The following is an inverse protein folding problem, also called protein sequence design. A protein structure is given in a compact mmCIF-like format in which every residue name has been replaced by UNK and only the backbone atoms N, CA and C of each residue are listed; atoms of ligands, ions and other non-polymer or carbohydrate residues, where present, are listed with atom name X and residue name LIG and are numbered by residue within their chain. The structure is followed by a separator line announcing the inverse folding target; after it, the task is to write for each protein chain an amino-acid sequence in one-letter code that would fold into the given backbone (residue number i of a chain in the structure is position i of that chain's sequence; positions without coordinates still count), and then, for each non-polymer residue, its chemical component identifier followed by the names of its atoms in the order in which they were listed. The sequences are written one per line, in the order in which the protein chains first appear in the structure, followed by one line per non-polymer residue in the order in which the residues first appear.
data_IF_265309025568
#
_entry.id   IF_265309025568
#
_cell.length_a   1.000
_cell.length_b   1.000
_cell.length_c   1.000
_cell.angle_alpha   90.00
_cell.angle_beta   90.00
_cell.angle_gamma   90.00
#
_symmetry.space_group_name_H-M   'P 1'
#
loop_
_entity.id
_entity.type
_entity.pdbx_description
1 polymer ?
#
# COMPACT_ATOMS: atom_id res chain seq x y z
N UNK A 1 10.36 -13.59 -13.53
CA UNK A 1 8.84 -12.93 -13.00
C UNK A 1 8.98 -13.80 -11.78
N UNK A 2 9.12 -13.10 -10.41
CA UNK A 2 9.25 -13.45 -9.01
C UNK A 2 7.39 -14.36 -9.36
N UNK A 3 7.45 -14.94 -8.42
CA UNK A 3 5.98 -15.68 -8.05
C UNK A 3 5.78 -15.21 -6.67
N UNK A 4 5.33 -14.19 -6.41
CA UNK A 4 5.15 -14.39 -5.21
C UNK A 4 4.77 -15.08 -4.84
N UNK A 5 4.81 -15.54 -3.12
CA UNK A 5 4.12 -16.55 -2.60
C UNK A 5 2.89 -15.81 -1.65
N UNK A 6 1.70 -16.24 -1.40
CA UNK A 6 0.63 -16.23 -0.59
C UNK A 6 0.70 -14.97 0.20
N UNK A 7 1.71 -15.48 1.02
CA UNK A 7 2.14 -15.01 2.52
C UNK A 7 2.69 -13.53 2.24
N UNK A 8 3.77 -13.59 1.57
CA UNK A 8 4.57 -12.24 1.28
C UNK A 8 3.69 -10.92 0.57
N UNK A 9 2.57 -11.83 -0.46
CA UNK A 9 1.35 -10.93 -0.61
C UNK A 9 0.57 -10.45 0.32
N UNK A 10 -0.04 -10.97 0.95
CA UNK A 10 -0.34 -10.70 2.43
C UNK A 10 0.70 -9.87 3.00
N UNK A 11 1.20 -10.13 3.25
CA UNK A 11 2.08 -9.00 4.21
C UNK A 11 2.26 -7.47 3.63
N UNK A 12 2.91 -7.49 1.96
CA UNK A 12 2.39 -6.24 1.42
C UNK A 12 1.12 -5.44 1.40
N UNK A 13 0.27 -6.55 1.35
CA UNK A 13 -1.48 -5.57 1.18
C UNK A 13 -1.37 -5.06 2.77
N UNK A 14 -1.65 -5.75 3.76
CA UNK A 14 -1.86 -5.29 5.02
C UNK A 14 -0.31 -3.88 4.91
N UNK A 15 0.56 -4.12 5.22
CA UNK A 15 1.63 -3.09 5.31
C UNK A 15 0.67 -2.08 4.29
N UNK A 16 0.42 -1.97 2.88
CA UNK A 16 0.10 -0.12 2.10
C UNK A 16 -1.28 -0.22 2.60
N UNK A 17 -2.37 -1.21 3.25
CA UNK A 17 -3.34 -1.12 3.60
C UNK A 17 -3.46 0.24 4.57
N UNK A 18 -2.47 0.30 5.51
CA UNK A 18 -2.45 1.39 6.38
C UNK A 18 -2.14 2.66 5.89
N UNK A 19 -1.91 2.93 4.74
CA UNK A 19 -2.11 4.17 3.84
C UNK A 19 -3.51 5.00 4.00
N UNK A 20 -4.50 3.87 3.64
CA UNK A 20 -5.90 4.10 3.48
C UNK A 20 -6.89 4.35 5.15
N UNK A 21 -5.85 3.78 6.42
CA UNK A 21 -6.39 4.45 7.87
C UNK A 21 -7.18 5.56 7.94
N UNK A 22 -8.45 5.64 8.42
CA UNK A 22 -8.88 7.14 8.93
C UNK A 22 -8.27 7.67 10.04
N UNK A 23 -6.58 7.69 9.87
CA UNK A 23 -6.24 7.98 11.02
C UNK A 23 -4.51 8.97 10.71
N UNK A 24 -3.86 9.81 11.33
CA UNK A 24 -3.17 10.68 11.03
C UNK A 24 -1.54 9.63 10.64
N UNK A 25 -1.24 9.62 9.61
CA UNK A 25 0.16 8.92 8.89
C UNK A 25 1.34 9.26 9.32
N UNK A 26 1.72 8.32 10.26
CA UNK A 26 3.41 9.09 10.84
C UNK A 26 3.80 8.29 10.75
N UNK A 27 5.83 9.01 10.41
CA UNK A 27 6.83 8.73 9.94
C UNK A 27 7.24 7.13 10.05
N UNK A 28 6.85 6.46 11.20
CA UNK A 28 7.11 5.15 11.53
C UNK A 28 6.00 3.87 10.64
N UNK A 29 5.45 4.42 9.84
CA UNK A 29 4.03 3.89 8.76
C UNK A 29 5.15 3.56 7.32
N UNK A 30 5.52 4.99 6.94
CA UNK A 30 6.33 5.11 5.86
C UNK A 30 7.60 4.17 5.65
N UNK A 31 8.18 3.93 7.20
CA UNK A 31 9.46 3.19 7.70
C UNK A 31 9.20 1.38 7.34
N UNK A 32 7.74 1.25 7.81
CA UNK A 32 7.18 0.11 7.89
C UNK A 32 7.27 -0.59 6.83
N UNK A 33 6.47 0.16 5.86
CA UNK A 33 6.21 -0.01 4.62
C UNK A 33 7.11 -0.72 3.71
N UNK A 34 8.00 0.37 3.99
CA UNK A 34 9.59 0.37 3.43
C UNK A 34 10.28 -0.92 3.56
N UNK A 35 10.29 -1.23 5.17
CA UNK A 35 11.12 -2.75 5.19
C UNK A 35 10.20 -3.43 4.67
N UNK A 36 8.88 -3.21 4.71
CA UNK A 36 7.83 -4.49 4.11
C UNK A 36 8.44 -5.00 2.53
N UNK A 37 8.56 -3.67 2.13
CA UNK A 37 8.91 -4.24 0.57
C UNK A 37 10.47 -4.74 0.39
N UNK A 38 11.15 -4.23 1.44
CA UNK A 38 12.75 -4.97 1.17
C UNK A 38 12.14 -6.34 1.50
N UNK A 39 11.78 -6.48 2.71
CA UNK A 39 11.61 -8.09 3.18
C UNK A 39 10.52 -9.51 2.15
N UNK A 40 9.76 -8.63 1.48
CA UNK A 40 9.65 -9.19 0.67
C UNK A 40 10.01 -9.61 -0.85
N UNK A 41 11.45 -9.27 -1.02
CA UNK A 41 12.14 -8.82 -2.28
C UNK A 41 11.46 -8.00 -3.35
N UNK A 42 10.82 -7.61 -3.32
CA UNK A 42 9.93 -6.30 -4.19
C UNK A 42 10.92 -5.01 -4.20
N UNK A 43 10.83 -4.66 -5.81
CA UNK A 43 11.44 -3.49 -6.28
C UNK A 43 10.45 -2.63 -5.35
N UNK A 44 10.46 -1.46 -5.53
CA UNK A 44 9.48 -0.01 -5.42
C UNK A 44 8.57 0.05 -6.35
N UNK A 45 9.27 -0.14 -7.95
CA UNK A 45 8.12 -0.43 -8.78
C UNK A 45 6.47 -2.13 -9.02
N UNK A 46 7.11 -2.79 -8.39
CA UNK A 46 6.64 -3.79 -8.28
C UNK A 46 5.39 -3.13 -6.89
N UNK A 47 5.88 -2.75 -5.87
CA UNK A 47 5.15 -2.68 -4.58
C UNK A 47 4.54 -1.21 -5.08
N UNK A 48 4.84 -0.46 -6.02
CA UNK A 48 3.97 1.02 -6.58
C UNK A 48 2.67 0.57 -7.56
N UNK A 49 2.90 -0.80 -7.96
CA UNK A 49 1.96 -1.40 -9.18
C UNK A 49 0.91 -2.08 -8.00
N UNK A 50 1.04 -3.11 -6.91
CA UNK A 50 0.38 -3.64 -5.99
C UNK A 50 -0.31 -2.32 -4.91
N UNK A 51 0.47 -1.42 -4.99
CA UNK A 51 -0.43 -0.49 -4.19
C UNK A 51 -1.34 0.30 -4.87
N UNK A 52 -1.58 0.99 -6.24
CA UNK A 52 -2.12 1.45 -7.32
C UNK A 52 -3.69 0.28 -7.72
N UNK A 53 -2.95 -0.77 -8.24
CA UNK A 53 -3.88 -1.73 -9.01
C UNK A 53 -4.18 -3.20 -8.28
N UNK A 54 -3.74 -3.07 -7.21
CA UNK A 54 -4.73 -4.14 -6.05
C UNK A 54 -5.26 -3.15 -4.84
N UNK A 55 -4.45 -2.30 -4.24
CA UNK A 55 -4.91 -2.08 -2.96
C UNK A 55 -5.93 -0.46 -2.85
N UNK A 56 -5.44 0.30 -3.65
CA UNK A 56 -5.80 1.78 -4.01
C UNK A 56 -7.67 1.92 -4.63
N UNK A 57 -7.66 0.70 -5.29
CA UNK A 57 -9.11 0.67 -6.04
C UNK A 57 -10.31 -0.01 -5.17
N UNK A 58 -9.91 -0.83 -3.88
CA UNK A 58 -10.67 -1.04 -2.93
C UNK A 58 -10.89 -0.32 -1.48
N UNK A 59 -9.50 0.30 -1.41
CA UNK A 59 -9.61 1.37 -0.29
C UNK A 59 -9.50 2.48 -0.29
N UNK A 60 -9.88 3.48 -1.60
CA UNK A 60 -9.58 4.74 -1.75
C UNK A 60 -11.15 5.14 -0.86
N UNK A 61 -12.01 4.73 -0.90
CA UNK A 61 -13.53 4.64 -0.65
C UNK A 61 -13.14 4.91 1.38
N UNK A 62 -12.22 4.47 1.90
CA UNK A 62 -12.24 4.72 3.54
C UNK A 62 -12.18 6.10 3.39
N UNK A 63 -10.87 6.76 2.77
CA UNK A 63 -10.54 8.10 2.65
C UNK A 63 -11.62 9.21 2.68
N UNK A 64 -12.95 8.87 2.07
CA UNK A 64 -14.08 9.81 1.92
C UNK A 64 -14.81 9.59 2.91
N UNK A 65 -14.89 8.63 3.29
CA UNK A 65 -16.02 8.32 5.05
C UNK A 65 -15.66 9.64 6.00
N UNK A 66 -16.67 10.27 6.76
CA UNK A 66 -16.45 10.96 7.90
C UNK A 66 -15.82 10.26 9.07
N UNK A 67 -15.97 9.25 8.98
CA UNK A 67 -15.66 7.99 10.36
C UNK A 67 -15.08 6.89 9.57
N UNK A 68 -13.91 6.47 8.57
CA UNK A 68 -13.70 5.34 8.12
C UNK A 68 -13.25 4.52 9.19
N UNK A 69 -12.44 3.04 8.37
CA UNK A 69 -11.95 2.08 8.65
C UNK A 69 -10.57 2.97 9.83
N UNK A 70 -10.23 2.57 11.55
CA UNK A 70 -8.90 3.18 12.06
C UNK A 70 -8.07 1.99 12.52
N UNK A 71 -8.93 0.99 12.41
CA UNK A 71 -8.21 -0.44 13.09
C UNK A 71 -7.28 -1.42 12.66
N UNK A 72 -7.48 -0.88 11.11
CA UNK A 72 -7.28 -2.19 9.81
C UNK A 72 -8.17 -3.29 9.23
N UNK A 73 -7.77 -3.54 8.51
CA UNK A 73 -8.83 -4.74 8.02
C UNK A 73 -8.25 -6.25 8.30
N UNK A 74 -8.53 -7.12 8.90
CA UNK A 74 -8.23 -8.23 8.96
C UNK A 74 -7.58 -8.92 7.49
N UNK A 75 -6.41 -10.30 7.92
CA UNK A 75 -6.11 -11.00 6.84
C UNK A 75 -7.34 -11.47 5.36
N UNK A 76 -8.10 -12.44 6.47
CA UNK A 76 -9.16 -12.43 5.89
C UNK A 76 -10.15 -12.06 5.14
N UNK A 77 -10.23 -10.67 5.29
CA UNK A 77 -10.82 -9.10 4.91
C UNK A 77 -9.98 -9.16 3.61
N UNK A 78 -8.77 -8.90 4.04
CA UNK A 78 -7.48 -8.54 2.89
C UNK A 78 -8.03 -9.49 1.45
N UNK A 79 -7.84 -10.55 2.18
CA UNK A 79 -7.56 -11.83 1.35
C UNK A 79 -8.77 -12.16 0.12
N UNK A 80 -10.32 -11.59 0.95
CA UNK A 80 -10.94 -11.82 0.31
C UNK A 80 -11.58 -10.13 -0.84
N UNK A 81 -11.48 -9.47 -0.74
CA UNK A 81 -11.80 -8.17 -0.99
C UNK A 81 -10.46 -7.61 -1.92
N UNK A 82 -9.27 -7.88 -1.81
CA UNK A 82 -8.30 -7.70 -2.69
C UNK A 82 -8.01 -8.35 -3.75
N UNK A 83 -7.81 -7.85 -5.05
CA UNK A 83 -8.68 -8.03 -6.34
C UNK A 83 -7.31 -9.43 -6.90
N UNK A 84 -7.66 -10.42 -7.31
CA UNK A 84 -6.62 -11.43 -7.92
C UNK A 84 -5.96 -11.35 -8.66
N UNK A 85 -5.98 -10.17 -9.41
CA UNK A 85 -4.90 -9.90 -10.18
C UNK A 85 -5.13 -9.37 -11.47
N UNK A 86 -6.17 -8.43 -11.50
CA UNK A 86 -7.29 -7.41 -12.87
C UNK A 86 -6.52 -6.34 -12.63
N UNK A 87 -4.81 -5.70 -13.77
CA UNK A 87 -4.65 -4.49 -13.59
C UNK A 87 -5.47 -3.79 -14.89
N UNK A 88 -6.34 -2.39 -13.84
CA UNK A 88 -6.99 -1.49 -14.68
C UNK A 88 -6.46 -1.04 -15.62
N UNK A 89 -6.93 -0.83 -16.61
CA UNK A 89 -5.88 -0.24 -17.95
C UNK A 89 -5.67 1.67 -17.35
N UNK A 90 -6.31 2.46 -15.89
CA UNK A 90 -6.07 3.30 -15.39
C UNK A 90 -6.39 3.30 -13.92
N UNK A 91 -5.84 4.40 -13.40
CA UNK A 91 -6.49 4.59 -12.29
C UNK A 91 -7.38 5.75 -12.16
N UNK A 92 -8.46 5.33 -11.47
CA UNK A 92 -9.49 5.82 -11.05
C UNK A 92 -9.78 6.60 -10.03
N UNK A 93 -10.24 7.40 -9.76
CA UNK A 93 -10.60 8.24 -8.07
C UNK A 93 -10.77 9.44 -8.06
N UNK A 94 -10.97 9.93 -6.68
CA UNK A 94 -10.80 11.53 -6.70
C UNK A 94 -9.73 11.75 -6.34
N UNK A 95 -9.38 12.96 -7.39
CA UNK A 95 -7.91 13.80 -8.04
C UNK A 95 -7.35 14.40 -6.37
N UNK A 96 -8.23 14.38 -5.64
CA UNK A 96 -7.33 14.65 -4.32
C UNK A 96 -6.53 13.88 -3.69
N UNK A 97 -7.39 12.61 -3.16
CA UNK A 97 -7.04 11.35 -2.96
C UNK A 97 -5.94 10.29 -4.00
N UNK A 98 -6.22 10.91 -5.07
CA UNK A 98 -4.99 10.23 -5.85
C UNK A 98 -3.35 11.38 -5.53
N UNK A 99 -3.50 12.56 -5.16
CA UNK A 99 -2.63 12.97 -4.66
C UNK A 99 -1.68 12.99 -3.27
N UNK A 100 -2.87 12.96 -2.24
CA UNK A 100 -2.37 12.15 -1.39
C UNK A 100 -1.92 10.96 -0.88
N UNK A 101 -2.31 9.85 -1.69
CA UNK A 101 -1.82 8.70 -1.95
C UNK A 101 -0.07 8.70 -2.81
N UNK A 102 0.09 9.53 -3.44
CA UNK A 102 1.19 10.06 -4.15
C UNK A 102 1.94 10.49 -3.20
N UNK A 103 2.09 11.32 -2.07
CA UNK A 103 2.18 12.01 -1.56
C UNK A 103 2.93 11.10 -0.43
N UNK A 104 2.52 10.07 -0.21
CA UNK A 104 2.48 8.76 1.07
C UNK A 104 3.14 8.08 0.71
N UNK A 105 3.35 7.96 -0.80
CA UNK A 105 4.01 6.77 -1.43
C UNK A 105 5.31 7.71 -1.74
N UNK A 106 5.88 8.92 -1.80
CA UNK A 106 7.00 9.70 -1.83
C UNK A 106 7.70 9.28 -0.86
N UNK A 107 6.89 9.55 0.67
CA UNK A 107 7.95 9.46 1.80
C UNK A 107 7.83 8.24 1.81
N UNK A 108 7.76 6.88 1.89
CA UNK A 108 7.97 5.35 1.58
C UNK A 108 9.26 5.11 0.40
N UNK A 109 9.77 5.91 -0.58
CA UNK A 109 10.34 5.80 -1.15
C UNK A 109 11.36 6.53 -0.61
N UNK A 110 11.58 7.64 0.35
CA UNK A 110 12.42 8.20 0.34
C UNK A 110 12.72 7.29 2.22
N UNK A 111 11.61 6.67 2.86
CA UNK A 111 12.60 5.80 3.74
C UNK A 111 12.84 4.64 3.39
N UNK A 112 12.53 4.17 2.43
CA UNK A 112 13.24 2.66 1.47
C UNK A 112 14.74 3.69 0.93
N UNK A 113 14.90 4.56 1.18
CA UNK A 113 16.08 4.83 0.14
C UNK A 113 17.34 5.22 1.00
N UNK A 114 17.09 5.42 2.10
CA UNK A 114 17.58 5.90 3.46
C UNK A 114 17.85 4.22 3.91
N UNK A 115 17.34 3.71 3.91
CA UNK A 115 17.55 2.28 4.42
C UNK A 115 18.15 1.12 3.81
N UNK A 116 18.61 1.52 2.72
CA UNK A 116 19.37 0.91 1.60
C UNK A 116 20.65 1.55 0.99
N UNK A 117 21.06 2.75 1.63
CA UNK A 117 22.18 3.83 1.60
C UNK A 117 23.35 3.05 2.42
N UNK A 118 23.22 2.50 3.30
CA UNK A 118 24.53 1.49 4.40
C UNK A 118 24.46 0.50 3.95
N UNK A 119 24.51 0.06 2.98
CA UNK A 119 24.85 -1.30 1.78
C UNK A 119 26.07 -1.15 0.86
#
# INVERSE_FOLDING_TARGET
MNRMINEDKLKIWRALSDLFLDTEIEDYVFRYIARTVSECGLSLREAEDILWYEVYPVLEGNLRCVAGEWQGWSDDWLLQNLPARVRPNAIHGHPAIIKEVKGCWQKVIEAYNSQNKDL
#
